data_IF_323058878173
#
_entry.id   IF_323058878173
#
_cell.length_a   1.000
_cell.length_b   1.000
_cell.length_c   1.000
_cell.angle_alpha   90.00
_cell.angle_beta   90.00
_cell.angle_gamma   90.00
#
_symmetry.space_group_name_H-M   'P 1'
#
loop_
_entity.id
_entity.type
_entity.pdbx_description
1 polymer ?
#
# COMPACT_ATOMS: atom_id res chain seq x y z
N UNK A 1 -22.10 75.52 -12.01
CA UNK A 1 -22.07 75.08 -10.54
C UNK A 1 -20.51 75.08 -10.68
N UNK A 2 -20.54 75.53 -8.76
CA UNK A 2 -19.07 75.06 -8.22
C UNK A 2 -17.91 74.35 -9.22
N UNK A 3 -16.90 75.75 -8.69
CA UNK A 3 -15.95 76.41 -7.86
C UNK A 3 -15.28 75.12 -6.68
N UNK A 4 -13.92 75.41 -6.32
CA UNK A 4 -12.64 76.40 -6.47
C UNK A 4 -11.54 75.62 -5.74
N UNK A 5 -10.42 75.62 -5.97
CA UNK A 5 -9.32 76.16 -5.17
C UNK A 5 -8.17 74.93 -4.14
N UNK A 6 -7.49 74.91 -3.65
CA UNK A 6 -6.52 75.60 -4.16
C UNK A 6 -5.73 74.96 -2.65
N UNK A 7 -3.77 74.82 -2.55
CA UNK A 7 -2.88 74.21 -2.00
C UNK A 7 -3.44 75.16 -0.69
N UNK A 8 -2.44 74.08 0.18
CA UNK A 8 -1.61 74.79 1.43
C UNK A 8 -1.04 73.76 2.85
N UNK A 9 -0.02 74.43 2.85
CA UNK A 9 1.16 74.08 3.62
C UNK A 9 0.98 74.20 4.68
N UNK A 10 1.58 73.44 6.15
CA UNK A 10 1.46 73.99 7.62
C UNK A 10 2.90 73.22 7.95
N UNK A 11 3.62 74.12 8.72
CA UNK A 11 5.05 74.08 9.19
C UNK A 11 4.69 74.06 10.76
N UNK A 12 5.36 73.35 11.26
CA UNK A 12 6.21 74.18 12.71
C UNK A 12 6.96 73.16 13.26
N UNK A 13 8.18 73.45 13.72
CA UNK A 13 8.95 73.12 14.86
C UNK A 13 8.71 73.94 15.95
N UNK A 14 8.94 72.85 16.99
CA UNK A 14 9.74 73.73 18.27
C UNK A 14 9.98 72.64 18.87
N UNK A 15 11.50 73.42 19.32
CA UNK A 15 12.61 72.45 20.53
C UNK A 15 12.32 73.82 21.65
N UNK A 16 12.17 72.82 22.96
CA UNK A 16 12.53 73.32 23.99
C UNK A 16 13.62 72.17 25.14
N UNK A 17 14.66 72.65 25.52
CA UNK A 17 15.28 71.93 26.20
C UNK A 17 14.59 71.78 27.72
N UNK A 18 14.67 71.35 28.83
CA UNK A 18 14.43 70.61 30.12
C UNK A 18 15.66 69.42 30.31
N UNK A 19 16.21 70.04 30.53
CA UNK A 19 16.96 68.41 32.04
C UNK A 19 16.46 69.59 33.05
N UNK A 20 16.06 68.21 34.19
CA UNK A 20 17.06 68.06 35.38
C UNK A 20 16.99 67.25 35.90
N UNK A 21 18.06 66.47 36.52
CA UNK A 21 18.08 66.10 37.85
C UNK A 21 17.33 64.38 38.21
N UNK A 22 18.69 63.55 38.37
CA UNK A 22 18.72 61.69 38.68
C UNK A 22 17.94 62.03 40.45
N UNK A 23 17.36 60.96 40.94
CA UNK A 23 17.00 60.32 42.50
C UNK A 23 18.13 58.95 42.45
N UNK A 24 17.89 58.48 43.36
CA UNK A 24 19.17 57.40 43.93
C UNK A 24 18.98 56.52 43.70
N UNK A 25 19.53 55.33 43.76
CA UNK A 25 20.32 53.96 43.57
C UNK A 25 19.25 53.50 45.28
N UNK A 26 18.42 52.75 45.42
CA UNK A 26 18.21 51.57 46.45
C UNK A 26 17.28 50.44 45.87
N UNK A 27 17.93 49.31 46.71
CA UNK A 27 17.79 47.97 46.34
C UNK A 27 16.63 46.91 46.18
N UNK A 28 16.76 45.71 46.20
CA UNK A 28 16.31 44.55 46.15
C UNK A 28 14.86 44.59 45.21
N UNK A 29 15.42 43.32 44.41
CA UNK A 29 15.07 41.95 44.59
C UNK A 29 15.67 41.36 43.42
N UNK A 30 16.52 40.15 43.36
CA UNK A 30 16.74 39.53 42.17
C UNK A 30 15.66 38.39 42.01
N UNK A 31 14.70 38.82 41.07
CA UNK A 31 13.66 37.44 40.72
C UNK A 31 14.12 36.78 39.54
N UNK A 32 15.04 35.70 39.27
CA UNK A 32 15.26 34.56 38.83
C UNK A 32 14.62 34.57 37.53
N UNK A 33 14.64 34.70 36.20
CA UNK A 33 14.17 33.95 35.28
C UNK A 33 13.77 32.85 35.21
N UNK A 34 12.47 31.88 35.27
CA UNK A 34 12.10 30.86 35.13
C UNK A 34 12.73 30.08 34.01
N UNK A 35 13.65 28.93 34.20
CA UNK A 35 14.50 28.28 33.65
C UNK A 35 13.88 27.48 32.49
N UNK A 36 14.43 28.31 31.54
CA UNK A 36 13.80 27.80 29.95
C UNK A 36 13.58 26.07 30.05
N UNK A 37 12.35 25.72 30.35
CA UNK A 37 12.21 23.66 29.66
C UNK A 37 12.93 23.50 28.79
N UNK A 38 14.19 22.37 28.74
CA UNK A 38 15.02 21.87 27.71
C UNK A 38 13.66 21.85 26.40
N UNK A 39 13.50 22.15 25.61
CA UNK A 39 12.70 21.66 24.68
C UNK A 39 13.04 20.49 24.44
N UNK A 40 11.75 19.85 24.36
CA UNK A 40 12.27 18.36 24.07
C UNK A 40 12.81 17.99 22.93
N UNK A 41 13.97 17.94 22.68
CA UNK A 41 14.86 17.19 21.20
C UNK A 41 14.10 15.83 21.22
N UNK A 42 13.55 16.12 19.96
CA UNK A 42 12.52 14.86 19.51
C UNK A 42 13.76 13.90 19.24
N UNK A 43 13.60 12.91 20.50
CA UNK A 43 14.12 11.19 20.09
C UNK A 43 14.15 10.74 19.05
N UNK A 44 15.24 10.62 18.50
CA UNK A 44 15.60 10.37 16.95
C UNK A 44 14.94 8.86 17.13
N UNK A 45 13.85 8.97 16.49
CA UNK A 45 13.07 7.55 16.27
C UNK A 45 13.80 6.62 15.86
N UNK A 46 13.78 5.58 15.60
CA UNK A 46 14.55 4.49 15.25
C UNK A 46 13.70 4.40 14.00
N UNK A 47 14.04 4.40 12.54
CA UNK A 47 13.65 4.22 11.37
C UNK A 47 12.87 3.13 11.08
N UNK A 48 11.68 3.03 10.75
CA UNK A 48 10.43 2.26 10.10
C UNK A 48 9.57 1.71 11.73
N UNK A 49 8.40 1.65 11.22
CA UNK A 49 7.78 1.15 12.26
C UNK A 49 6.32 1.23 12.25
N UNK A 50 5.08 0.89 13.02
CA UNK A 50 3.96 0.92 12.58
C UNK A 50 3.28 1.31 14.13
N UNK A 51 2.81 2.94 13.82
CA UNK A 51 1.82 3.41 14.68
C UNK A 51 0.42 3.55 14.68
N UNK A 52 -0.29 2.74 15.52
CA UNK A 52 -2.03 2.77 15.57
C UNK A 52 -2.81 3.33 16.57
N UNK A 53 -3.24 4.21 16.15
CA UNK A 53 -4.13 5.41 16.19
C UNK A 53 -5.91 5.00 16.56
N UNK A 54 -6.44 4.67 17.98
CA UNK A 54 -7.57 4.31 18.07
C UNK A 54 -8.63 5.60 17.29
N UNK A 55 -9.75 5.31 16.71
CA UNK A 55 -10.62 5.96 16.33
C UNK A 55 -11.35 6.84 17.32
N UNK A 56 -12.50 7.88 17.47
CA UNK A 56 -13.38 8.33 18.50
C UNK A 56 -14.23 8.74 17.81
N UNK A 57 -15.64 8.89 18.36
CA UNK A 57 -16.54 9.39 17.70
C UNK A 57 -16.27 11.10 17.88
N UNK A 58 -15.95 11.78 16.02
CA UNK A 58 -15.88 12.75 15.89
C UNK A 58 -17.50 13.57 16.04
N UNK A 59 -17.62 14.61 17.33
CA UNK A 59 -18.80 14.93 17.73
C UNK A 59 -19.10 16.16 16.70
N UNK A 60 -20.71 15.87 16.36
CA UNK A 60 -21.10 17.79 15.78
C UNK A 60 -22.55 17.61 17.09
N UNK A 61 -22.79 19.38 17.22
CA UNK A 61 -23.34 19.54 18.11
C UNK A 61 -24.98 18.53 17.35
N UNK A 62 -26.06 17.65 18.06
CA UNK A 62 -27.12 17.78 17.99
C UNK A 62 -27.65 17.45 16.48
N UNK A 63 -27.34 17.18 15.37
CA UNK A 63 -27.81 16.97 14.05
C UNK A 63 -27.98 15.43 14.24
N UNK A 64 -29.08 15.25 13.56
CA UNK A 64 -29.61 13.53 13.21
C UNK A 64 -28.82 13.14 12.18
N UNK A 65 -27.44 12.59 12.29
CA UNK A 65 -26.36 12.39 11.05
C UNK A 65 -25.68 10.85 11.52
N UNK A 66 -25.34 10.54 10.58
CA UNK A 66 -24.41 9.49 10.33
C UNK A 66 -23.29 9.12 11.02
N UNK A 67 -23.43 7.52 11.76
CA UNK A 67 -22.08 8.01 12.34
C UNK A 67 -21.29 8.07 12.09
N UNK A 68 -20.02 9.11 12.63
CA UNK A 68 -18.76 9.60 12.00
C UNK A 68 -17.80 9.29 13.33
N UNK A 69 -16.71 8.60 12.99
CA UNK A 69 -15.60 8.47 13.72
C UNK A 69 -14.28 8.66 13.04
N UNK A 70 -13.58 8.97 13.95
CA UNK A 70 -12.13 9.55 13.26
C UNK A 70 -11.34 10.04 14.59
N UNK A 71 -10.13 10.94 13.71
CA UNK A 71 -9.33 11.97 14.29
C UNK A 71 -8.77 13.27 13.67
N UNK A 72 -9.06 14.49 14.56
CA UNK A 72 -8.98 16.00 14.65
C UNK A 72 -7.26 15.98 13.84
N UNK A 73 -7.00 17.02 13.24
CA UNK A 73 -6.10 17.22 12.86
C UNK A 73 -5.27 17.10 13.55
N UNK A 74 -3.83 16.31 13.98
CA UNK A 74 -2.85 16.09 14.68
C UNK A 74 -1.01 16.36 14.28
N UNK A 75 -0.60 16.03 14.71
CA UNK A 75 0.76 15.92 14.81
C UNK A 75 1.43 14.48 15.01
N UNK A 76 1.75 13.89 14.23
CA UNK A 76 2.33 12.07 14.42
C UNK A 76 3.88 12.06 14.22
N UNK A 77 4.14 11.02 14.67
CA UNK A 77 5.77 10.35 14.13
C UNK A 77 5.46 10.36 12.74
N UNK A 78 6.57 10.85 11.82
CA UNK A 78 6.53 10.62 10.60
C UNK A 78 6.53 8.96 10.06
N UNK A 79 5.12 9.19 8.80
CA UNK A 79 5.06 7.77 8.18
C UNK A 79 5.10 8.17 6.53
N UNK A 80 4.34 7.50 5.78
CA UNK A 80 4.55 7.64 4.11
C UNK A 80 3.31 6.83 3.94
N UNK A 81 2.67 5.77 4.80
CA UNK A 81 1.73 5.06 4.03
C UNK A 81 0.32 5.22 5.17
N UNK A 82 -0.82 5.17 5.36
CA UNK A 82 -1.35 5.41 5.95
C UNK A 82 -2.71 4.01 5.33
N UNK A 83 -3.28 3.64 5.96
CA UNK A 83 -4.61 2.64 6.23
C UNK A 83 -5.54 2.65 7.53
N UNK A 84 -6.76 2.21 7.54
CA UNK A 84 -7.50 1.51 8.73
C UNK A 84 -7.95 0.60 8.75
N UNK A 85 -8.06 0.10 9.79
CA UNK A 85 -8.24 -1.45 10.59
C UNK A 85 -9.44 -1.58 11.56
N UNK A 86 -10.18 -2.75 11.47
CA UNK A 86 -10.76 -3.06 12.95
C UNK A 86 -10.64 -4.13 12.92
N UNK A 87 -11.49 -4.90 14.32
CA UNK A 87 -11.14 -5.89 15.08
C UNK A 87 -11.23 -7.48 14.58
N UNK A 88 -12.39 -7.13 13.55
CA UNK A 88 -13.34 -8.39 12.62
C UNK A 88 -13.03 -8.44 11.40
N UNK A 89 -11.77 -9.18 10.96
CA UNK A 89 -11.88 -9.59 9.23
C UNK A 89 -13.50 -10.16 8.45
N UNK A 90 -14.11 -10.62 9.50
CA UNK A 90 -15.53 -10.90 8.79
C UNK A 90 -16.57 -9.58 8.63
N UNK A 91 -16.27 -8.85 9.08
CA UNK A 91 -17.18 -7.53 9.23
C UNK A 91 -16.57 -6.72 8.18
N UNK A 92 -17.76 -6.19 6.99
CA UNK A 92 -17.04 -5.15 6.17
C UNK A 92 -17.92 -4.15 6.58
N UNK A 93 -17.12 -3.07 6.31
CA UNK A 93 -17.06 -0.75 6.40
C UNK A 93 -17.68 -0.92 5.44
N UNK A 94 -19.16 -0.67 5.51
CA UNK A 94 -20.26 0.04 4.54
C UNK A 94 -20.19 1.59 5.07
N UNK A 95 -19.37 2.54 4.10
CA UNK A 95 -19.39 3.69 4.04
C UNK A 95 -18.20 4.23 3.38
N UNK A 96 -18.10 5.50 3.89
CA UNK A 96 -16.42 6.41 3.06
C UNK A 96 -15.12 6.52 4.18
N UNK A 97 -14.54 6.10 4.06
CA UNK A 97 -12.46 6.23 4.75
C UNK A 97 -12.01 7.70 4.00
N UNK A 98 -12.00 8.85 4.59
CA UNK A 98 -11.24 9.60 3.75
C UNK A 98 -9.81 10.10 5.35
N UNK A 99 -8.61 10.42 4.18
CA UNK A 99 -7.66 10.79 5.16
C UNK A 99 -7.28 12.26 4.32
N UNK A 100 -6.72 13.15 5.01
CA UNK A 100 -5.58 13.97 4.22
C UNK A 100 -4.44 14.04 5.22
N UNK A 101 -3.37 14.56 4.91
CA UNK A 101 -2.27 14.26 5.95
C UNK A 101 -1.21 15.76 5.47
N UNK A 102 -0.12 16.01 6.62
CA UNK A 102 0.50 17.08 6.38
C UNK A 102 1.83 16.49 5.57
N UNK A 103 2.47 17.11 4.43
CA UNK A 103 3.60 16.63 4.11
C UNK A 103 5.03 17.48 4.22
N UNK A 104 5.55 16.46 5.25
CA UNK A 104 7.33 16.77 5.47
C UNK A 104 7.85 17.86 5.22
N UNK A 105 8.00 17.69 3.86
CA UNK A 105 8.90 18.80 3.05
C UNK A 105 8.11 20.22 2.96
N UNK A 106 7.07 20.71 2.75
CA UNK A 106 6.19 21.44 2.56
C UNK A 106 5.34 22.35 3.78
N UNK A 107 5.26 21.40 5.09
CA UNK A 107 4.33 21.52 6.21
C UNK A 107 2.91 21.94 5.31
N UNK A 108 2.40 21.43 4.44
CA UNK A 108 1.06 21.88 3.60
C UNK A 108 0.25 20.27 3.83
N UNK A 109 -1.39 20.77 3.70
CA UNK A 109 -2.30 19.47 3.99
C UNK A 109 -2.56 19.63 2.78
N UNK A 110 -2.80 17.93 2.52
CA UNK A 110 -3.53 17.57 1.10
C UNK A 110 -4.78 17.92 1.11
N UNK A 111 -5.75 18.01 -0.07
CA UNK A 111 -6.91 17.59 -0.04
C UNK A 111 -7.55 16.21 1.06
N UNK A 112 -8.20 15.87 0.90
CA UNK A 112 -9.32 14.53 1.28
C UNK A 112 -8.92 13.81 0.47
N UNK A 113 -8.66 12.32 0.80
CA UNK A 113 -8.54 11.64 -0.36
C UNK A 113 -9.05 9.86 0.13
N UNK A 114 -9.72 9.61 -0.38
CA UNK A 114 -10.76 8.35 -0.25
C UNK A 114 -9.96 7.56 -0.23
N UNK A 115 -9.70 6.20 1.05
CA UNK A 115 -9.65 5.14 1.12
C UNK A 115 -10.74 3.73 0.56
N UNK A 116 -9.96 2.95 -0.55
CA UNK A 116 -10.64 1.79 -0.82
C UNK A 116 -11.17 0.50 0.36
N UNK A 117 -12.50 0.84 1.00
CA UNK A 117 -12.97 -0.03 1.56
C UNK A 117 -13.29 -1.45 1.40
N UNK A 118 -13.35 -1.63 0.11
CA UNK A 118 -13.65 -3.18 -0.07
C UNK A 118 -12.62 -3.91 -0.53
N UNK A 119 -11.67 -4.08 0.37
CA UNK A 119 -10.45 -5.05 0.54
C UNK A 119 -10.37 -6.55 1.11
N UNK A 120 -11.13 -6.92 1.59
CA UNK A 120 -11.78 -8.02 2.27
C UNK A 120 -10.98 -9.32 0.85
N UNK A 121 -11.37 -8.91 -0.03
CA UNK A 121 -11.14 -9.64 -1.54
C UNK A 121 -9.46 -10.40 -1.23
N UNK A 122 -8.74 -9.73 -0.54
CA UNK A 122 -7.24 -9.74 -0.09
C UNK A 122 -6.85 -10.63 1.01
N UNK A 123 -7.33 -11.80 1.25
CA UNK A 123 -7.23 -12.66 2.45
C UNK A 123 -6.92 -14.31 2.37
N UNK A 124 -6.45 -14.62 3.51
CA UNK A 124 -5.96 -16.24 3.37
C UNK A 124 -7.32 -16.97 2.76
N UNK A 125 -7.07 -18.16 2.41
CA UNK A 125 -8.01 -19.18 2.21
C UNK A 125 -8.53 -19.33 3.55
N UNK A 126 -10.35 -19.54 3.31
CA UNK A 126 -10.63 -20.13 4.81
C UNK A 126 -10.03 -21.75 5.15
N UNK A 127 -10.16 -21.51 6.44
CA UNK A 127 -9.71 -22.63 7.00
C UNK A 127 -8.09 -22.82 6.32
N UNK A 128 -6.92 -22.00 6.16
CA UNK A 128 -5.43 -22.21 6.19
C UNK A 128 -5.22 -21.45 7.87
N UNK A 129 -4.36 -22.31 7.98
CA UNK A 129 -3.47 -21.60 9.55
C UNK A 129 -3.53 -20.18 9.39
N UNK A 130 -3.31 -19.62 8.12
CA UNK A 130 -3.31 -17.95 8.31
C UNK A 130 -4.67 -17.42 8.90
N UNK A 131 -5.77 -18.19 8.21
CA UNK A 131 -6.85 -17.55 8.37
C UNK A 131 -7.63 -17.98 9.74
N UNK A 132 -7.19 -18.76 10.40
CA UNK A 132 -7.14 -19.65 11.95
C UNK A 132 -6.70 -19.10 12.44
N UNK A 133 -5.85 -17.65 12.53
CA UNK A 133 -4.66 -17.56 13.59
C UNK A 133 -5.19 -16.38 14.45
N UNK A 134 -6.11 -15.73 14.57
CA UNK A 134 -7.01 -14.92 15.54
C UNK A 134 -6.19 -13.90 15.83
N UNK A 135 -5.03 -13.41 14.41
CA UNK A 135 -3.92 -11.97 14.13
C UNK A 135 -5.07 -11.28 13.44
N UNK A 136 -5.69 -11.54 12.40
CA UNK A 136 -6.02 -11.35 10.90
C UNK A 136 -6.88 -9.56 11.39
N UNK A 137 -6.76 -8.73 11.12
CA UNK A 137 -7.80 -7.73 11.09
C UNK A 137 -8.66 -7.36 9.37
N UNK A 138 -10.03 -6.56 10.03
CA UNK A 138 -10.34 -6.11 8.90
C UNK A 138 -9.39 -4.73 8.55
N UNK A 139 -9.58 -4.23 7.27
CA UNK A 139 -9.10 -3.64 6.55
C UNK A 139 -9.17 -2.80 4.98
N UNK A 140 -8.88 -1.69 5.03
CA UNK A 140 -9.00 -0.56 3.56
C UNK A 140 -7.97 -1.13 3.15
N UNK A 141 -7.84 -0.66 1.51
CA UNK A 141 -6.29 -0.69 0.91
C UNK A 141 -5.76 0.18 1.62
N UNK A 142 -4.27 -0.17 1.60
CA UNK A 142 -3.44 1.36 2.05
C UNK A 142 -3.31 2.42 0.83
N UNK A 143 -2.97 3.93 1.55
CA UNK A 143 -2.46 4.91 0.88
C UNK A 143 -1.35 5.10 1.18
N UNK A 144 -0.45 5.28 -0.39
CA UNK A 144 0.79 5.84 -0.51
C UNK A 144 0.99 7.44 -0.35
N UNK A 145 0.71 8.15 0.74
CA UNK A 145 1.07 9.44 1.21
C UNK A 145 2.26 10.33 1.24
N UNK A 146 3.64 9.26 0.86
CA UNK A 146 4.93 10.04 1.00
C UNK A 146 5.23 10.95 2.45
N UNK A 147 6.04 11.34 2.34
CA UNK A 147 6.72 11.48 4.03
C UNK A 147 5.59 12.49 4.52
N UNK A 148 4.98 12.12 5.47
CA UNK A 148 3.96 13.22 5.99
C UNK A 148 4.01 12.54 7.37
N UNK A 149 3.98 14.00 8.33
CA UNK A 149 3.84 14.32 9.80
C UNK A 149 2.54 14.84 10.61
N UNK A 150 1.62 14.90 9.51
CA UNK A 150 0.54 15.04 10.56
C UNK A 150 -0.69 14.39 9.70
N UNK A 151 -1.88 13.75 10.27
CA UNK A 151 -2.87 13.18 9.89
C UNK A 151 -4.45 13.74 10.18
N UNK A 152 -5.18 13.45 9.50
CA UNK A 152 -6.87 13.50 10.06
C UNK A 152 -7.64 12.59 9.13
N UNK A 153 -8.41 12.32 9.64
CA UNK A 153 -9.18 10.57 8.87
C UNK A 153 -10.48 11.09 9.93
N UNK A 154 -11.68 11.00 8.83
CA UNK A 154 -13.06 10.51 8.96
C UNK A 154 -13.40 8.96 8.43
N UNK A 155 -14.40 8.58 9.14
CA UNK A 155 -15.11 7.55 8.48
C UNK A 155 -16.37 7.26 9.06
N UNK A 156 -17.38 7.64 7.98
CA UNK A 156 -18.37 8.10 8.08
C UNK A 156 -19.48 6.61 6.93
N UNK A 157 -20.31 6.35 8.01
CA UNK A 157 -21.51 5.20 8.15
C UNK A 157 -22.02 5.68 6.56
N UNK A 158 -22.61 4.44 5.66
CA UNK A 158 -23.43 4.90 4.45
C UNK A 158 -24.38 4.40 5.43
N UNK A 159 -25.71 5.43 4.30
CA UNK A 159 -26.77 4.98 4.31
C UNK A 159 -27.21 3.76 4.28
N UNK A 160 -28.06 2.47 5.28
CA UNK A 160 -27.92 1.06 4.70
C UNK A 160 -29.29 1.43 3.26
N UNK A 161 -28.88 -0.10 2.34
CA UNK A 161 -29.47 0.10 1.00
C UNK A 161 -30.71 -0.78 1.47
N UNK A 162 -32.18 0.28 1.58
CA UNK A 162 -33.40 -0.45 1.66
C UNK A 162 -33.81 -1.19 2.80
N UNK A 163 -34.54 -0.87 3.63
CA UNK A 163 -35.93 -0.91 4.14
C UNK A 163 -36.41 -0.69 4.27
N UNK A 164 -37.83 -0.38 3.55
CA UNK A 164 -39.04 0.24 3.33
C UNK A 164 -39.67 0.08 4.25
N UNK A 165 -39.81 0.97 5.34
CA UNK A 165 -40.91 0.94 6.94
C UNK A 165 -40.21 1.95 8.18
N UNK A 166 -39.03 1.49 7.90
CA UNK A 166 -38.74 2.89 9.09
C UNK A 166 -37.30 3.44 8.25
N UNK A 167 -36.97 4.86 8.49
CA UNK A 167 -36.17 5.76 7.99
C UNK A 167 -34.96 4.62 7.63
N UNK A 168 -33.72 5.46 7.29
CA UNK A 168 -32.48 4.30 6.33
C UNK A 168 -31.71 4.51 7.93
N UNK A 169 -31.72 3.56 8.74
CA UNK A 169 -30.66 3.54 9.81
C UNK A 169 -29.64 3.21 9.10
N UNK A 170 -28.37 3.93 9.36
CA UNK A 170 -26.99 3.72 8.58
C UNK A 170 -26.48 2.45 9.78
N UNK A 171 -25.73 1.40 8.51
CA UNK A 171 -25.00 0.57 8.95
C UNK A 171 -24.09 0.62 10.00
N UNK A 172 -24.24 -0.13 10.91
CA UNK A 172 -22.57 0.49 11.99
C UNK A 172 -21.50 0.43 11.39
N UNK A 173 -20.59 1.47 12.23
CA UNK A 173 -19.23 1.22 11.58
C UNK A 173 -18.96 -0.15 12.38
N UNK A 174 -17.76 -0.74 12.34
CA UNK A 174 -17.16 -2.17 12.71
C UNK A 174 -16.29 -1.43 14.08
N UNK A 175 -16.26 -2.03 14.90
CA UNK A 175 -15.69 -2.37 16.03
C UNK A 175 -13.77 -1.61 16.00
N UNK A 176 -13.44 -1.35 16.88
CA UNK A 176 -11.72 -1.21 17.27
C UNK A 176 -11.38 -0.26 15.85
N UNK A 177 -12.23 0.37 15.28
CA UNK A 177 -11.45 1.23 14.44
C UNK A 177 -10.28 1.71 14.65
N UNK A 178 -9.63 1.50 13.99
CA UNK A 178 -7.86 2.32 14.14
C UNK A 178 -7.01 2.94 12.79
N UNK A 179 -6.36 4.24 12.61
CA UNK A 179 -6.03 4.68 11.86
C UNK A 179 -4.40 3.76 12.20
N UNK A 180 -3.85 3.54 11.36
CA UNK A 180 -2.48 2.66 10.95
C UNK A 180 -1.74 3.52 10.22
N UNK A 181 -0.93 4.10 10.62
CA UNK A 181 0.62 4.69 10.22
C UNK A 181 1.82 4.38 9.94
N UNK A 182 2.33 4.05 8.59
CA UNK A 182 3.41 3.25 8.48
C UNK A 182 4.68 3.65 8.22
N UNK A 183 5.82 3.95 8.46
CA UNK A 183 7.22 4.29 8.10
C UNK A 183 7.34 2.83 7.74
N UNK A 184 8.16 3.49 6.11
CA UNK A 184 8.81 2.23 6.16
C UNK A 184 9.69 1.66 6.20
N UNK A 185 10.86 2.28 6.73
CA UNK A 185 11.85 2.97 7.66
C UNK A 185 13.31 2.89 6.46
N UNK A 186 14.02 2.91 6.77
CA UNK A 186 15.53 3.66 5.72
C UNK A 186 15.69 1.99 4.89
N UNK A 187 16.10 2.04 3.70
CA UNK A 187 16.84 0.74 2.51
C UNK A 187 17.68 0.28 3.35
N UNK A 188 17.77 -1.21 3.84
CA UNK A 188 18.65 -1.83 4.16
C UNK A 188 19.74 -1.28 3.74
N UNK A 189 21.27 -0.95 4.23
CA UNK A 189 22.65 -0.86 3.42
C UNK A 189 22.56 -1.46 2.34
N UNK A 190 23.47 -1.17 1.38
CA UNK A 190 23.97 -2.31 0.48
C UNK A 190 25.11 -3.12 1.58
N UNK A 191 25.56 -4.58 1.04
CA UNK A 191 26.10 -5.10 1.97
C UNK A 191 27.78 -4.47 1.51
N UNK A 192 28.41 -3.90 2.69
CA UNK A 192 29.93 -3.58 2.77
C UNK A 192 30.22 -4.91 2.48
N UNK A 193 31.52 -4.79 1.39
CA UNK A 193 32.48 -6.05 0.72
C UNK A 193 33.03 -6.29 2.05
N UNK A 194 32.74 -7.45 2.97
CA UNK A 194 33.83 -8.38 3.67
C UNK A 194 32.62 -9.63 3.93
N UNK A 195 32.24 -10.44 2.86
CA UNK A 195 31.68 -11.63 3.08
C UNK A 195 31.37 -11.80 1.98
N UNK A 196 31.82 -13.41 1.31
CA UNK A 196 31.52 -13.73 0.20
C UNK A 196 30.68 -15.14 1.24
N UNK A 197 29.72 -14.57 1.71
CA UNK A 197 28.40 -15.73 2.14
C UNK A 197 27.83 -15.93 1.26
N UNK A 198 26.50 -17.00 1.30
CA UNK A 198 26.12 -17.63 0.18
C UNK A 198 24.70 -16.67 0.72
N UNK A 199 24.59 -15.44 0.43
CA UNK A 199 23.43 -14.77 0.72
C UNK A 199 22.87 -14.22 -0.60
N UNK A 200 21.63 -14.18 -0.73
CA UNK A 200 20.98 -14.42 -2.08
C UNK A 200 20.81 -13.04 -2.39
N UNK A 201 21.18 -12.74 -4.02
CA UNK A 201 21.51 -11.29 -4.18
C UNK A 201 20.70 -10.72 -4.25
N UNK A 202 21.02 -9.33 -4.60
CA UNK A 202 19.78 -8.15 -4.65
C UNK A 202 18.70 -8.02 -5.61
N UNK A 203 19.60 -8.56 -6.40
CA UNK A 203 18.78 -8.65 -8.05
C UNK A 203 19.14 -10.23 -8.77
N UNK A 204 18.18 -10.61 -8.91
CA UNK A 204 18.11 -12.00 -10.25
C UNK A 204 18.22 -11.26 -11.56
N UNK A 205 19.41 -12.17 -11.65
CA UNK A 205 19.86 -11.43 -13.44
C UNK A 205 18.49 -11.83 -14.26
N UNK A 206 18.29 -11.12 -15.65
CA UNK A 206 17.48 -11.60 -16.38
C UNK A 206 18.24 -13.16 -16.92
N UNK A 207 17.74 -14.30 -17.35
CA UNK A 207 18.23 -15.55 -17.94
C UNK A 207 17.62 -15.24 -19.38
N UNK A 208 18.78 -14.97 -19.96
CA UNK A 208 18.96 -15.14 -21.49
C UNK A 208 18.62 -16.64 -21.82
N UNK A 209 18.45 -17.13 -23.00
CA UNK A 209 18.23 -18.57 -23.13
C UNK A 209 19.77 -19.03 -23.21
N UNK A 210 20.46 -20.28 -23.30
CA UNK A 210 21.68 -20.47 -23.14
C UNK A 210 21.70 -20.55 -24.06
N UNK A 211 23.22 -20.05 -24.64
CA UNK A 211 23.84 -20.43 -26.06
C UNK A 211 23.86 -21.48 -26.48
N UNK A 212 23.34 -21.59 -27.43
CA UNK A 212 23.49 -23.16 -28.54
C UNK A 212 23.90 -23.93 -28.54
N UNK A 213 25.61 -24.28 -27.80
CA UNK A 213 26.03 -25.23 -27.71
C UNK A 213 25.56 -25.80 -26.43
N UNK A 214 25.33 -25.20 -25.29
CA UNK A 214 24.44 -26.04 -24.07
C UNK A 214 23.49 -26.26 -24.07
N UNK A 215 22.44 -25.65 -25.00
CA UNK A 215 21.16 -25.85 -25.57
C UNK A 215 20.74 -27.20 -26.09
N UNK A 216 21.73 -28.62 -26.59
CA UNK A 216 21.34 -29.09 -27.13
C UNK A 216 20.83 -30.64 -26.02
N UNK A 217 21.88 -30.17 -25.05
CA UNK A 217 21.60 -31.44 -23.92
C UNK A 217 20.49 -30.72 -22.49
N UNK A 218 20.34 -29.27 -22.57
CA UNK A 218 18.98 -28.88 -21.81
C UNK A 218 17.64 -28.96 -22.31
N UNK A 219 17.76 -29.15 -23.92
CA UNK A 219 16.37 -28.88 -24.65
C UNK A 219 15.71 -30.55 -24.71
N UNK A 220 16.40 -31.77 -23.88
CA UNK A 220 15.56 -32.86 -23.24
C UNK A 220 14.70 -32.66 -22.30
N UNK A 221 15.32 -31.21 -20.95
CA UNK A 221 14.47 -31.35 -20.05
C UNK A 221 13.67 -29.55 -19.95
N UNK A 222 14.07 -29.05 -20.51
CA UNK A 222 13.38 -27.92 -20.36
C UNK A 222 11.94 -28.23 -21.00
N UNK A 223 10.84 -27.48 -19.86
CA UNK A 223 9.28 -27.39 -20.50
C UNK A 223 9.07 -26.45 -21.89
N UNK A 224 8.54 -27.29 -22.88
CA UNK A 224 9.21 -26.48 -24.09
C UNK A 224 8.40 -25.20 -24.81
N UNK A 225 8.06 -24.56 -23.31
CA UNK A 225 7.61 -22.93 -23.51
C UNK A 225 7.73 -22.56 -22.31
N UNK A 226 8.91 -22.37 -21.64
CA UNK A 226 8.89 -21.74 -20.65
C UNK A 226 9.48 -20.36 -20.87
N UNK A 227 8.50 -19.47 -20.65
CA UNK A 227 9.64 -17.74 -20.73
C UNK A 227 11.19 -17.33 -20.04
N UNK A 228 11.98 -16.89 -20.71
CA UNK A 228 12.74 -16.67 -20.37
C UNK A 228 12.55 -15.84 -18.68
N UNK A 229 13.32 -15.68 -17.99
CA UNK A 229 12.81 -15.06 -16.60
C UNK A 229 13.51 -13.81 -16.18
N UNK A 230 12.97 -12.87 -16.15
CA UNK A 230 12.73 -11.39 -16.16
C UNK A 230 13.86 -11.52 -15.41
N UNK A 231 14.53 -10.06 -14.53
CA UNK A 231 15.16 -9.61 -13.51
C UNK A 231 14.09 -9.65 -12.57
N UNK A 232 14.35 -9.93 -11.82
CA UNK A 232 13.49 -9.82 -10.46
C UNK A 232 14.30 -9.21 -8.70
N UNK A 233 13.99 -7.99 -8.63
CA UNK A 233 14.59 -7.32 -7.16
C UNK A 233 14.24 -8.45 -5.80
N UNK A 234 14.57 -8.92 -5.21
CA UNK A 234 14.83 -9.83 -4.20
C UNK A 234 14.35 -9.51 -3.10
N UNK A 235 13.95 -9.83 -2.04
CA UNK A 235 13.44 -9.48 -0.72
C UNK A 235 14.38 -8.68 -0.26
N UNK A 236 15.64 -9.02 -0.24
CA UNK A 236 17.05 -8.53 0.12
C UNK A 236 17.16 -7.23 -0.48
N UNK A 237 16.63 -6.99 -2.11
CA UNK A 237 17.07 -6.03 -2.64
C UNK A 237 16.14 -4.82 -2.68
N UNK A 238 14.65 -4.88 -2.03
CA UNK A 238 14.26 -4.09 -1.46
C UNK A 238 14.06 -3.55 -0.05
N UNK A 239 14.85 -4.17 0.33
CA UNK A 239 15.37 -3.84 1.86
C UNK A 239 14.14 -4.88 2.59
N UNK A 240 13.75 -5.96 2.70
CA UNK A 240 12.60 -6.64 3.56
C UNK A 240 13.53 -6.87 4.95
N UNK A 241 12.30 -6.59 5.64
CA UNK A 241 12.50 -7.05 7.23
C UNK A 241 11.98 -8.30 7.34
N UNK A 242 12.83 -9.13 7.29
CA UNK A 242 12.72 -10.94 7.47
C UNK A 242 12.21 -10.96 8.85
N UNK A 243 12.37 -10.46 9.62
CA UNK A 243 11.99 -10.33 10.70
C UNK A 243 10.38 -10.49 11.13
N UNK A 244 9.29 -9.36 10.27
CA UNK A 244 8.44 -8.87 10.29
C UNK A 244 7.74 -10.74 9.99
N UNK A 245 7.78 -10.94 9.28
CA UNK A 245 6.63 -12.50 8.65
C UNK A 245 7.17 -13.52 9.95
N UNK A 246 6.04 -14.53 9.56
CA UNK A 246 6.02 -15.70 9.85
C UNK A 246 7.37 -16.40 9.16
N UNK A 247 8.05 -17.56 9.93
CA UNK A 247 8.95 -18.66 9.84
C UNK A 247 8.02 -19.53 9.03
N UNK A 248 8.76 -20.72 7.56
CA UNK A 248 8.40 -21.17 7.33
C UNK A 248 7.62 -20.63 5.90
N UNK A 249 8.07 -21.43 4.99
CA UNK A 249 6.73 -21.30 3.71
C UNK A 249 5.56 -22.05 3.35
N UNK A 250 4.34 -22.18 2.79
CA UNK A 250 3.41 -22.68 2.16
C UNK A 250 3.51 -22.81 1.13
N UNK A 251 3.64 -24.24 0.37
CA UNK A 251 3.61 -24.20 -1.20
C UNK A 251 2.51 -24.92 -1.49
N UNK A 252 1.68 -24.88 -2.60
CA UNK A 252 0.74 -25.54 -3.48
C UNK A 252 1.39 -25.96 -4.38
N UNK A 253 0.44 -27.18 -5.51
CA UNK A 253 1.53 -27.83 -6.55
C UNK A 253 1.99 -27.43 -7.69
N UNK A 254 0.93 -26.34 -8.36
CA UNK A 254 1.52 -25.66 -9.75
C UNK A 254 0.78 -24.39 -9.69
N UNK A 255 1.63 -23.33 -10.63
CA UNK A 255 1.00 -22.09 -10.54
C UNK A 255 0.35 -22.21 -11.78
N UNK A 256 -1.07 -22.58 -11.90
CA UNK A 256 -1.82 -22.85 -12.89
C UNK A 256 -2.21 -20.95 -13.57
N UNK A 257 -2.64 -20.32 -12.71
CA UNK A 257 -3.48 -19.15 -13.13
C UNK A 257 -2.27 -17.78 -12.50
N UNK A 258 -2.08 -16.91 -12.92
CA UNK A 258 -1.83 -15.71 -12.53
C UNK A 258 -2.69 -14.12 -12.05
N UNK A 259 -3.54 -13.90 -11.14
CA UNK A 259 -4.07 -13.26 -11.10
C UNK A 259 -3.49 -11.77 -10.62
N UNK A 260 -3.76 -11.06 -11.57
CA UNK A 260 -3.18 -9.14 -11.78
C UNK A 260 -4.29 -7.97 -11.00
N UNK A 261 -3.25 -7.62 -10.17
CA UNK A 261 -3.73 -7.05 -9.02
C UNK A 261 -3.56 -5.34 -9.06
N UNK A 262 -4.27 -4.77 -8.71
CA UNK A 262 -3.30 -3.37 -8.79
C UNK A 262 -3.33 -3.22 -6.93
N UNK A 263 -2.75 -2.71 -6.22
CA UNK A 263 -2.40 -2.11 -4.99
C UNK A 263 -3.35 -1.24 -3.96
N UNK A 264 -4.05 -0.29 -5.16
CA UNK A 264 -5.05 0.84 -4.72
C UNK A 264 -4.33 1.71 -3.79
N UNK A 265 -2.82 1.87 -3.81
CA UNK A 265 -2.04 2.80 -2.75
C UNK A 265 -1.70 4.06 -3.90
N UNK A 266 -2.69 4.54 -4.57
CA UNK A 266 -2.08 5.74 -5.40
C UNK A 266 -1.10 5.83 -6.59
N UNK A 267 -0.85 7.04 -7.32
CA UNK A 267 0.48 6.59 -7.81
C UNK A 267 1.18 7.68 -7.69
N UNK A 268 1.36 8.25 -6.87
CA UNK A 268 2.31 9.60 -6.99
C UNK A 268 3.85 9.46 -6.15
N UNK A 269 4.02 8.01 -6.01
CA UNK A 269 5.49 7.81 -5.50
C UNK A 269 6.18 7.55 -7.30
N UNK A 270 7.69 8.07 -6.47
CA UNK A 270 8.37 8.01 -8.15
C UNK A 270 9.02 6.67 -7.87
N UNK A 271 9.73 6.33 -9.10
CA UNK A 271 10.18 4.74 -9.17
C UNK A 271 11.02 4.32 -8.41
N UNK A 272 12.08 5.48 -7.79
CA UNK A 272 13.08 5.42 -6.66
C UNK A 272 12.67 5.17 -5.28
N UNK A 273 11.51 5.42 -5.02
CA UNK A 273 10.25 4.73 -3.87
C UNK A 273 9.69 3.53 -3.81
N UNK A 274 9.48 2.86 -5.26
CA UNK A 274 8.67 1.84 -5.41
C UNK A 274 9.22 0.59 -3.94
N UNK A 275 10.16 0.56 -3.41
CA UNK A 275 11.10 -0.29 -2.46
C UNK A 275 10.86 -0.37 -1.39
N UNK A 276 10.67 1.68 -0.67
CA UNK A 276 9.62 2.14 0.10
C UNK A 276 8.05 2.13 0.30
N UNK A 277 7.64 2.02 -0.84
CA UNK A 277 5.92 1.56 -1.03
C UNK A 277 6.02 0.44 -0.71
N UNK A 278 6.29 -0.95 -1.29
CA UNK A 278 6.72 -2.57 -1.05
C UNK A 278 6.85 -2.49 0.87
N UNK A 279 8.17 -2.00 1.01
CA UNK A 279 8.24 -2.13 2.74
C UNK A 279 6.73 -1.61 3.33
N UNK A 280 6.01 -0.52 3.00
CA UNK A 280 5.23 -0.22 3.58
C UNK A 280 4.22 -0.67 3.48
N UNK A 281 3.53 -1.36 2.54
CA UNK A 281 2.54 -2.64 2.26
C UNK A 281 2.78 -3.93 2.89
N UNK A 282 4.22 -4.24 3.06
CA UNK A 282 4.69 -5.30 3.69
C UNK A 282 4.32 -5.31 5.26
N UNK A 283 4.81 -4.36 5.83
CA UNK A 283 4.58 -3.59 7.58
C UNK A 283 3.16 -3.73 7.48
N UNK A 284 2.25 -3.32 6.63
CA UNK A 284 0.70 -2.83 6.57
C UNK A 284 -0.01 -4.46 6.74
N UNK A 285 0.34 -5.13 5.61
CA UNK A 285 -0.23 -6.34 6.21
C UNK A 285 0.42 -7.28 7.34
N UNK A 286 1.93 -6.93 7.70
CA UNK A 286 2.10 -8.08 8.71
C UNK A 286 1.28 -7.82 10.00
N UNK A 287 2.14 -5.89 10.55
CA UNK A 287 1.58 -5.34 11.88
C UNK A 287 0.35 -4.75 11.61
N UNK A 288 -0.14 -4.44 11.01
CA UNK A 288 -1.27 -3.80 11.25
C UNK A 288 -2.72 -4.79 10.50
N UNK A 289 -2.49 -5.46 9.84
CA UNK A 289 -3.77 -6.44 9.42
C UNK A 289 -3.48 -8.09 9.91
N UNK A 290 -2.57 -8.83 10.43
CA UNK A 290 -1.91 -9.22 11.29
C UNK A 290 -1.51 -10.99 10.34
N UNK A 291 -1.69 -10.53 9.08
CA UNK A 291 -1.01 -11.59 7.93
C UNK A 291 0.63 -12.38 8.58
N UNK A 292 1.00 -13.29 7.77
CA UNK A 292 2.12 -14.00 7.90
C UNK A 292 3.18 -13.80 7.01
N UNK A 293 2.84 -13.01 5.80
CA UNK A 293 4.03 -12.28 4.72
C UNK A 293 2.65 -11.37 4.29
N UNK A 294 3.95 -10.45 3.28
CA UNK A 294 2.82 -9.85 2.48
C UNK A 294 1.77 -10.81 1.55
N UNK A 295 0.85 -10.46 1.07
CA UNK A 295 -0.13 -11.43 0.70
C UNK A 295 -0.14 -11.49 -1.21
N UNK A 296 0.73 -10.74 -1.87
CA UNK A 296 0.78 -10.86 -3.49
C UNK A 296 2.14 -11.63 -3.57
N UNK A 297 2.51 -12.89 -4.55
CA UNK A 297 3.73 -13.25 -5.05
C UNK A 297 4.67 -12.04 -5.54
N UNK A 298 4.06 -10.85 -6.49
CA UNK A 298 5.20 -10.63 -6.44
C UNK A 298 4.88 -9.26 -7.02
N UNK A 299 5.14 -7.97 -7.10
CA UNK A 299 4.96 -6.39 -7.53
C UNK A 299 5.28 -6.08 -9.02
N UNK A 300 4.76 -5.00 -9.33
CA UNK A 300 5.36 -4.58 -10.28
C UNK A 300 5.35 -2.66 -10.44
N UNK A 301 5.84 -2.41 -10.59
CA UNK A 301 6.07 -0.61 -10.32
C UNK A 301 6.04 -0.10 -11.23
N UNK A 302 5.15 0.85 -11.74
CA UNK A 302 4.59 1.79 -13.23
C UNK A 302 6.38 2.09 -13.93
N UNK A 303 7.79 1.60 -13.84
CA UNK A 303 8.40 1.63 -14.10
C UNK A 303 9.26 -0.28 -15.06
N UNK A 304 8.01 -0.64 -14.55
CA UNK A 304 8.22 -1.99 -15.06
C UNK A 304 9.28 -2.81 -13.95
N UNK A 305 10.08 -2.32 -13.08
CA UNK A 305 10.93 -3.07 -12.12
C UNK A 305 9.95 -4.22 -11.45
N UNK A 306 10.61 -5.61 -10.97
CA UNK A 306 9.30 -6.79 -11.08
C UNK A 306 10.16 -7.29 -9.46
N UNK A 307 9.81 -7.18 -8.20
CA UNK A 307 10.28 -7.41 -7.09
C UNK A 307 9.21 -8.73 -6.69
N UNK A 308 10.37 -9.30 -5.99
CA UNK A 308 9.46 -10.56 -5.13
C UNK A 308 8.68 -10.33 -4.12
N UNK A 309 7.50 -10.90 -3.97
CA UNK A 309 6.94 -10.63 -2.60
C UNK A 309 6.37 -11.17 -1.70
N UNK A 310 5.72 -12.49 -1.78
CA UNK A 310 5.54 -13.74 -0.33
C UNK A 310 6.98 -14.55 -0.36
N UNK A 311 7.63 -14.36 0.40
CA UNK A 311 8.88 -14.91 0.24
C UNK A 311 8.42 -16.85 0.14
N UNK A 312 10.08 -16.94 -0.52
CA UNK A 312 10.40 -18.69 -1.21
C UNK A 312 9.74 -18.88 -2.32
N UNK A 313 9.28 -17.84 -2.86
CA UNK A 313 7.89 -18.30 -4.10
C UNK A 313 8.70 -18.05 -5.11
N UNK A 314 9.81 -17.07 -5.42
CA UNK A 314 10.20 -17.13 -6.40
C UNK A 314 9.88 -18.14 -8.33
N UNK A 315 10.60 -19.14 -7.66
CA UNK A 315 10.66 -20.20 -8.64
C UNK A 315 9.75 -21.27 -8.31
N UNK A 316 9.52 -21.02 -6.96
CA UNK A 316 7.84 -22.09 -5.93
C UNK A 316 6.98 -22.05 -6.06
N UNK A 317 5.92 -22.60 -6.25
CA UNK A 317 4.35 -22.33 -6.34
C UNK A 317 3.68 -21.62 -4.70
N UNK A 318 4.55 -20.88 -3.96
CA UNK A 318 4.01 -20.66 -2.69
C UNK A 318 2.52 -19.82 -2.69
N UNK A 319 1.95 -20.66 -1.35
CA UNK A 319 0.93 -20.16 -1.64
C UNK A 319 0.87 -18.41 -0.77
N UNK A 320 -0.11 -17.63 -1.59
CA UNK A 320 -0.49 -16.39 -1.45
C UNK A 320 -1.18 -15.63 -0.85
N UNK A 321 -1.86 -14.85 -0.60
CA UNK A 321 -3.18 -14.14 0.54
C UNK A 321 -3.73 -12.99 -0.61
N UNK A 322 -3.81 -12.83 -1.74
CA UNK A 322 -4.26 -12.17 -2.27
C UNK A 322 -5.71 -12.27 -3.42
N UNK A 323 -6.09 -13.51 -3.47
CA UNK A 323 -7.54 -13.51 -3.92
C UNK A 323 -8.31 -14.84 -3.01
N UNK A 324 -8.98 -14.08 -2.26
CA UNK A 324 -9.64 -15.26 -1.26
C UNK A 324 -10.89 -15.91 -2.26
N UNK A 325 -10.20 -17.46 -1.85
CA UNK A 325 -10.77 -18.34 -2.22
C UNK A 325 -10.13 -19.34 -3.73
N UNK A 326 -9.34 -18.17 -4.37
CA UNK A 326 -8.03 -18.64 -5.30
C UNK A 326 -6.39 -18.39 -4.87
N UNK A 327 -6.27 -18.43 -4.00
CA UNK A 327 -4.59 -18.66 -3.59
C UNK A 327 -3.64 -19.63 -3.57
N UNK A 328 -4.49 -20.87 -3.43
CA UNK A 328 -4.27 -22.32 -4.33
C UNK A 328 -4.33 -22.50 -5.66
N UNK A 329 -2.94 -22.76 -5.80
CA UNK A 329 -2.54 -23.17 -7.67
C UNK A 329 -2.36 -21.90 -8.66
N UNK A 330 -2.15 -20.37 -7.52
CA UNK A 330 -2.34 -19.25 -8.11
C UNK A 330 -1.01 -18.51 -7.84
N UNK A 331 -0.83 -17.77 -8.60
CA UNK A 331 0.24 -16.39 -8.14
C UNK A 331 -0.89 -15.08 -8.34
N UNK A 332 -0.57 -13.96 -7.36
CA UNK A 332 -0.79 -12.71 -7.41
C UNK A 332 0.52 -11.68 -7.91
N UNK A 333 -0.06 -11.16 -8.75
CA UNK A 333 0.76 -9.98 -9.56
C UNK A 333 0.02 -8.39 -8.83
N UNK A 334 0.82 -7.94 -7.57
CA UNK A 334 0.10 -6.48 -7.67
C UNK A 334 1.00 -5.41 -8.31
N UNK A 335 0.59 -4.91 -9.05
CA UNK A 335 0.54 -3.65 -9.74
C UNK A 335 0.32 -2.35 -9.01
N UNK A 336 2.14 -1.96 -8.27
CA UNK A 336 2.21 -0.43 -7.87
C UNK A 336 1.13 0.61 -8.20
N UNK A 337 0.46 1.23 -7.52
CA UNK A 337 -0.62 2.31 -8.05
C UNK A 337 -2.25 1.71 -8.15
N UNK A 338 -3.39 2.84 -8.54
CA UNK A 338 -4.88 2.56 -8.44
C UNK A 338 -4.81 2.83 -10.19
N UNK A 339 -5.47 1.83 -10.76
CA UNK A 339 -5.87 1.89 -12.30
C UNK A 339 -6.88 1.87 -12.91
N UNK A 340 -8.31 2.40 -11.53
CA UNK A 340 -9.77 2.61 -11.95
C UNK A 340 -9.57 3.49 -12.82
N UNK A 341 -8.53 4.96 -13.11
CA UNK A 341 -8.85 5.93 -14.38
C UNK A 341 -7.59 5.84 -15.10
N UNK A 342 -6.62 5.91 -13.99
CA UNK A 342 -5.17 5.78 -14.76
C UNK A 342 -4.79 4.46 -15.30
N UNK A 343 -4.61 4.66 -16.87
CA UNK A 343 -3.51 3.81 -17.75
C UNK A 343 -2.85 3.07 -17.07
N UNK A 344 -2.18 1.76 -17.15
CA UNK A 344 -0.80 1.27 -16.68
C UNK A 344 0.44 1.10 -17.65
N UNK A 345 1.38 1.80 -17.58
CA UNK A 345 2.41 1.98 -18.52
C UNK A 345 2.97 0.65 -19.40
N UNK A 346 3.65 1.27 -20.46
CA UNK A 346 4.03 0.15 -21.55
C UNK A 346 4.89 -0.61 -20.56
N UNK A 347 5.65 -0.28 -19.82
CA UNK A 347 6.87 -1.13 -19.44
C UNK A 347 6.18 -1.96 -17.67
N UNK A 348 5.47 -1.58 -17.41
CA UNK A 348 4.19 -2.55 -15.91
C UNK A 348 3.83 -3.28 -17.19
N UNK A 349 2.98 -3.51 -18.01
CA UNK A 349 2.64 -4.67 -19.03
C UNK A 349 3.58 -4.88 -19.90
N UNK A 350 4.73 -4.50 -19.82
CA UNK A 350 6.07 -5.45 -20.13
C UNK A 350 6.63 -6.63 -19.28
N UNK A 351 6.53 -5.96 -17.94
CA UNK A 351 6.84 -6.72 -16.90
C UNK A 351 5.74 -8.04 -16.50
N UNK A 352 4.55 -7.46 -16.61
CA UNK A 352 3.74 -8.38 -16.34
C UNK A 352 3.70 -9.54 -17.06
N UNK A 353 3.87 -9.52 -18.72
CA UNK A 353 3.62 -10.13 -19.58
C UNK A 353 4.88 -11.12 -19.43
N UNK A 354 6.51 -10.74 -19.58
CA UNK A 354 7.72 -11.16 -19.37
C UNK A 354 7.56 -12.30 -18.12
N UNK A 355 6.97 -11.66 -16.76
CA UNK A 355 6.92 -12.75 -15.64
C UNK A 355 5.69 -13.96 -15.38
N UNK A 356 4.79 -13.44 -16.04
CA UNK A 356 3.75 -14.63 -16.71
C UNK A 356 4.53 -15.51 -17.65
N UNK A 357 4.96 -15.48 -19.01
CA UNK A 357 5.32 -16.20 -19.77
C UNK A 357 6.39 -17.11 -19.42
N UNK A 358 7.28 -16.54 -17.97
CA UNK A 358 8.05 -17.18 -17.36
C UNK A 358 7.42 -18.56 -15.92
N UNK A 359 6.98 -17.21 -15.25
CA UNK A 359 6.43 -18.27 -13.88
C UNK A 359 5.59 -19.26 -14.32
N UNK A 360 4.12 -18.72 -15.41
CA UNK A 360 3.54 -20.11 -15.76
C UNK A 360 3.61 -20.90 -16.53
N UNK A 361 4.86 -20.65 -17.25
CA UNK A 361 5.48 -21.36 -18.15
C UNK A 361 6.24 -22.59 -17.54
N UNK A 362 6.92 -22.40 -16.09
CA UNK A 362 7.27 -23.49 -15.33
C UNK A 362 6.48 -24.50 -15.25
N UNK A 363 5.11 -24.31 -15.21
CA UNK A 363 3.97 -25.02 -14.77
C UNK A 363 3.30 -25.63 -16.44
N UNK A 364 3.85 -25.65 -17.84
CA UNK A 364 3.44 -26.03 -18.52
C UNK A 364 1.70 -25.02 -19.19
N UNK A 365 1.74 -23.90 -18.51
CA UNK A 365 0.70 -23.17 -18.99
C UNK A 365 0.95 -22.32 -20.32
N UNK A 366 -0.20 -22.29 -20.68
CA UNK A 366 -0.37 -21.06 -22.05
C UNK A 366 -0.76 -20.01 -21.87
N UNK A 367 0.07 -18.96 -21.86
CA UNK A 367 -0.96 -17.68 -21.19
C UNK A 367 -1.86 -17.14 -22.17
N UNK A 368 -2.28 -17.61 -23.31
CA UNK A 368 -3.72 -17.09 -23.94
C UNK A 368 -4.56 -18.16 -23.77
N UNK A 369 -4.65 -19.09 -22.95
CA UNK A 369 -5.07 -20.25 -22.19
C UNK A 369 -6.40 -19.92 -21.23
N UNK A 370 -6.73 -21.11 -21.04
CA UNK A 370 -8.02 -20.73 -20.10
C UNK A 370 -7.27 -22.50 -19.18
N UNK A 371 -7.71 -22.58 -18.09
CA UNK A 371 -7.55 -23.63 -17.04
C UNK A 371 -8.66 -23.30 -16.22
N UNK A 372 -9.01 -24.46 -14.90
CA UNK A 372 -9.94 -24.33 -14.01
C UNK A 372 -9.31 -24.47 -12.86
N UNK A 373 -9.82 -23.37 -11.88
CA UNK A 373 -9.26 -24.05 -10.22
C UNK A 373 -10.60 -24.31 -9.37
N UNK A 374 -10.33 -24.75 -8.49
CA UNK A 374 -11.43 -25.07 -7.30
C UNK A 374 -11.31 -23.76 -6.36
N UNK A 375 -12.80 -23.35 -6.04
CA UNK A 375 -12.77 -21.93 -5.26
C UNK A 375 -12.74 -22.48 -3.98
N UNK A 376 -12.19 -21.98 -2.86
CA UNK A 376 -11.65 -22.21 -1.79
C UNK A 376 -13.16 -21.80 -0.86
N UNK A 377 -14.21 -20.42 -1.58
CA UNK A 377 -15.10 -20.41 -0.89
C UNK A 377 -14.22 -18.31 -0.96
N UNK A 378 -15.76 -17.50 -1.59
CA UNK A 378 -15.65 -16.14 -1.74
C UNK A 378 -17.01 -15.27 -1.73
N UNK A 379 -17.03 -14.23 -1.97
CA UNK A 379 -18.80 -13.62 -2.60
C UNK A 379 -18.83 -13.79 -3.84
N UNK A 380 -18.30 -14.16 -4.69
CA UNK A 380 -18.00 -14.88 -5.98
C UNK A 380 -18.27 -15.80 -6.54
N UNK A 381 -17.78 -17.14 -6.52
CA UNK A 381 -17.99 -18.45 -5.41
C UNK A 381 -17.87 -19.06 -4.75
N UNK A 382 -18.82 -19.63 -4.70
CA UNK A 382 -19.24 -20.76 -3.55
C UNK A 382 -18.12 -21.76 -3.32
N UNK A 383 -18.01 -22.09 -2.33
CA UNK A 383 -16.26 -23.12 -2.24
C UNK A 383 -16.67 -24.55 -2.61
N UNK A 384 -15.59 -25.17 -3.37
CA UNK A 384 -15.96 -26.61 -3.98
C UNK A 384 -16.09 -26.29 -5.71
N UNK A 385 -16.51 -25.08 -6.23
CA UNK A 385 -16.97 -24.38 -7.33
C UNK A 385 -15.63 -24.72 -8.41
N UNK A 386 -15.73 -25.93 -9.92
CA UNK A 386 -14.63 -25.41 -10.40
C UNK A 386 -15.11 -24.20 -11.18
N UNK A 387 -13.93 -23.68 -11.29
CA UNK A 387 -14.17 -22.06 -12.38
C UNK A 387 -12.94 -21.48 -13.14
N UNK A 388 -13.38 -21.88 -14.66
CA UNK A 388 -13.13 -21.66 -15.47
C UNK A 388 -12.47 -20.10 -15.71
N UNK A 389 -11.22 -20.13 -15.61
CA UNK A 389 -10.48 -18.60 -15.30
C UNK A 389 -9.57 -18.81 -16.85
N UNK A 390 -9.32 -17.36 -17.14
CA UNK A 390 -8.00 -17.24 -18.17
C UNK A 390 -6.76 -17.73 -17.29
N UNK A 391 -5.52 -17.65 -17.60
CA UNK A 391 -4.30 -18.24 -17.35
C UNK A 391 -3.60 -16.71 -17.00
N UNK A 392 -4.25 -15.64 -17.48
CA UNK A 392 -3.24 -14.78 -16.69
C UNK A 392 -4.71 -13.95 -16.76
N UNK A 393 -5.74 -13.66 -15.11
CA UNK A 393 -7.00 -13.02 -15.31
C UNK A 393 -6.81 -12.04 -13.93
N UNK A 394 -7.52 -10.85 -13.94
CA UNK A 394 -8.16 -10.24 -13.17
C UNK A 394 -8.40 -10.06 -11.54
N UNK A 395 -8.19 -9.67 -10.77
CA UNK A 395 -8.49 -10.20 -9.38
C UNK A 395 -10.44 -10.33 -9.46
N UNK A 396 -10.73 -9.54 -10.35
CA UNK A 396 -12.30 -9.31 -10.54
C UNK A 396 -12.82 -11.07 -11.16
N UNK A 397 -12.05 -11.28 -11.74
CA UNK A 397 -12.60 -12.49 -12.44
C UNK A 397 -12.85 -14.01 -11.62
N UNK A 398 -12.16 -14.20 -10.11
CA UNK A 398 -12.31 -14.95 -9.10
C UNK A 398 -12.79 -14.09 -8.11
N UNK A 399 -13.40 -12.71 -7.66
CA UNK A 399 -13.77 -12.13 -6.48
C UNK A 399 -14.51 -11.42 -7.28
N UNK A 400 -15.88 -10.76 -6.18
CA UNK A 400 -16.36 -9.34 -7.14
C UNK A 400 -15.67 -8.27 -6.03
N UNK A 401 -15.00 -7.76 -7.11
CA UNK A 401 -14.15 -6.46 -6.96
C UNK A 401 -13.75 -5.23 -7.68
N UNK A 402 -13.48 -4.42 -7.61
CA UNK A 402 -12.96 -3.59 -8.60
C UNK A 402 -11.36 -3.89 -8.97
N UNK A 403 -10.82 -4.36 -8.23
CA UNK A 403 -9.55 -4.90 -8.56
C UNK A 403 -9.11 -5.81 -9.75
N UNK A 404 -8.13 -5.76 -10.76
CA UNK A 404 -7.16 -4.45 -10.86
C UNK A 404 -7.41 -3.01 -11.23
N UNK A 405 -8.59 -2.53 -11.38
CA UNK A 405 -8.82 -1.51 -11.80
C UNK A 405 -9.48 -1.25 -13.32
N UNK A 406 -10.59 -0.67 -14.10
CA UNK A 406 -11.09 -0.61 -15.08
C UNK A 406 -9.80 -0.27 -16.24
N UNK A 407 -8.84 0.47 -15.78
CA UNK A 407 -7.95 0.56 -16.64
C UNK A 407 -6.99 -0.52 -17.19
N UNK A 408 -6.51 -1.32 -16.03
CA UNK A 408 -5.77 -2.38 -16.30
C UNK A 408 -5.85 -3.68 -16.28
N UNK A 409 -7.17 -3.69 -16.08
CA UNK A 409 -7.95 -4.69 -16.56
C UNK A 409 -8.29 -5.10 -18.39
N UNK A 410 -8.69 -3.82 -18.55
CA UNK A 410 -9.14 -3.85 -20.87
C UNK A 410 -7.47 -4.25 -20.81
N UNK A 411 -5.98 -4.03 -20.07
CA UNK A 411 -4.93 -4.71 -20.86
C UNK A 411 -4.82 -6.11 -20.43
N UNK A 412 -5.25 -6.70 -20.09
CA UNK A 412 -5.29 -8.65 -19.46
C UNK A 412 -4.75 -9.20 -21.10
N UNK A 413 -5.60 -8.76 -21.82
CA UNK A 413 -5.59 -9.23 -23.44
C UNK A 413 -4.66 -9.11 -23.96
N UNK A 414 -3.63 -7.81 -23.89
CA UNK A 414 -2.41 -7.42 -24.37
C UNK A 414 -1.11 -8.55 -23.73
N UNK A 415 -1.52 -8.42 -22.14
CA UNK A 415 -0.74 -9.27 -21.12
C UNK A 415 -0.39 -10.50 -22.14
N UNK A 416 -2.03 -10.84 -22.09
CA UNK A 416 -1.91 -12.26 -22.20
C UNK A 416 -1.30 -12.91 -23.88
N UNK A 417 -1.09 -11.88 -25.12
CA UNK A 417 -0.87 -11.52 -26.42
C UNK A 417 0.76 -11.99 -26.32
N UNK A 418 1.19 -11.10 -25.85
CA UNK A 418 2.71 -10.84 -25.40
C UNK A 418 3.65 -11.93 -24.34
N UNK A 419 3.02 -12.72 -23.34
CA UNK A 419 2.99 -13.51 -22.49
C UNK A 419 3.14 -14.75 -23.45
N UNK A 420 2.46 -15.06 -24.24
CA UNK A 420 2.10 -16.24 -24.97
C UNK A 420 3.90 -16.25 -26.10
N UNK A 421 3.97 -14.91 -26.72
CA UNK A 421 4.60 -14.52 -27.62
C UNK A 421 6.35 -15.05 -26.85
N UNK A 422 6.18 -14.60 -26.03
CA UNK A 422 7.85 -14.91 -25.15
C UNK A 422 7.90 -16.10 -24.74
N UNK A 423 6.74 -16.92 -24.69
CA UNK A 423 6.76 -18.23 -24.45
C UNK A 423 7.11 -19.26 -26.16
N UNK A 424 7.34 -18.35 -27.06
CA UNK A 424 7.46 -18.56 -28.18
C UNK A 424 6.00 -19.31 -28.48
N UNK A 425 4.74 -18.88 -28.38
CA UNK A 425 3.74 -19.18 -28.83
C UNK A 425 2.62 -18.51 -29.25
#
# INVERSE_FOLDING_TARGET
MRGFLASSTGVTCAAALALPLAPPAAATTSSTPPATSPTARSEAHAPGGTQSLRLAPLARDRAPGTAEQGLRRQDVRQFSLVGVVWDSPATELHGRVEVRTRATATGTWSGWQELETHNADHAADPGTPESASGRVRGATAPLWVGESDGVEVRVRASDAPGTARSGPAAAPLPTGLRLELVDPGEAAPPPTNRARSEAEPSVLPARTALPARTARAARQRAEPHAGARPAITTRRGWGADEKLREKGFVYTKKVKTAFVHHSATGNNYRCSQAPSVIRSIYRYHVNSTGWRDLGYNFLVDKCGNIYEGRAGGVSKPVLGAHTLGFNANSMGIAVLGTYSSKKPSSAALKAIARLTAWKVGLYGMNPRGKTYLKSGGGNLYRKGRKVRLNVISGHRDGFATNCPGKQLYAKLGTARSKAAAYQGR
#
